data_IF_319448810984
#
_entry.id   IF_319448810984
#
_cell.length_a   1.000
_cell.length_b   1.000
_cell.length_c   1.000
_cell.angle_alpha   90.00
_cell.angle_beta   90.00
_cell.angle_gamma   90.00
#
_symmetry.space_group_name_H-M   'P 1'
#
loop_
_entity.id
_entity.type
_entity.pdbx_description
1 polymer ?
#
# COMPACT_ATOMS: atom_id res chain seq x y z
N UNK A 1 -16.22 -17.79 -13.87
CA UNK A 1 -16.64 -18.24 -12.27
C UNK A 1 -15.96 -16.61 -11.42
N UNK A 2 -16.27 -15.86 -10.69
CA UNK A 2 -16.02 -15.30 -10.12
C UNK A 2 -14.60 -15.33 -9.72
N UNK A 3 -13.89 -14.81 -9.67
CA UNK A 3 -12.04 -15.41 -9.06
C UNK A 3 -11.62 -14.44 -7.94
N UNK A 4 -11.40 -15.38 -7.28
CA UNK A 4 -11.63 -15.41 -5.98
C UNK A 4 -10.30 -13.85 -4.88
N UNK A 5 -11.10 -12.94 -4.60
CA UNK A 5 -10.14 -11.96 -3.96
C UNK A 5 -8.73 -12.19 -3.68
N UNK A 6 -7.45 -12.18 -4.03
CA UNK A 6 -6.30 -12.57 -3.19
C UNK A 6 -6.39 -12.32 -1.87
N UNK A 7 -5.37 -13.04 -1.19
CA UNK A 7 -5.43 -12.82 0.47
C UNK A 7 -4.02 -11.91 0.32
N UNK A 8 -4.04 -11.34 2.15
CA UNK A 8 -2.50 -10.44 1.75
C UNK A 8 -1.47 -11.51 1.67
N UNK A 9 -1.29 -12.55 1.70
CA UNK A 9 -0.40 -13.31 1.88
C UNK A 9 0.07 -13.56 0.21
N UNK A 10 -0.90 -13.84 -0.63
CA UNK A 10 -0.76 -14.13 -1.88
C UNK A 10 -0.34 -12.74 -2.67
N UNK A 11 -0.78 -11.75 -2.57
CA UNK A 11 -0.27 -10.39 -2.71
C UNK A 11 1.35 -10.49 -2.46
N UNK A 12 1.59 -10.66 -1.44
CA UNK A 12 2.77 -10.60 -0.98
C UNK A 12 4.02 -11.36 -1.66
N UNK A 13 3.31 -12.66 -1.89
CA UNK A 13 3.90 -13.93 -2.52
C UNK A 13 4.59 -13.49 -4.14
N UNK A 14 3.45 -13.06 -4.83
CA UNK A 14 3.27 -12.41 -6.01
C UNK A 14 4.31 -11.60 -6.44
N UNK A 15 4.15 -10.27 -5.34
CA UNK A 15 5.24 -9.32 -5.78
C UNK A 15 6.60 -9.78 -5.10
N UNK A 16 6.75 -10.22 -4.49
CA UNK A 16 8.07 -11.39 -4.08
C UNK A 16 8.45 -11.92 -5.19
N UNK A 17 8.40 -12.72 -6.07
CA UNK A 17 8.30 -13.00 -7.22
C UNK A 17 8.62 -13.05 -8.18
N UNK A 18 7.65 -11.84 -8.45
CA UNK A 18 7.81 -10.96 -9.35
C UNK A 18 9.20 -9.96 -9.57
N UNK A 19 9.38 -9.41 -8.12
CA UNK A 19 10.63 -8.11 -7.86
C UNK A 19 11.71 -8.99 -7.68
N UNK A 20 11.83 -9.97 -7.40
CA UNK A 20 13.07 -11.00 -6.42
C UNK A 20 13.22 -10.23 -5.09
N UNK A 21 12.34 -9.58 -4.48
CA UNK A 21 12.36 -9.36 -3.17
C UNK A 21 12.23 -10.37 -2.26
N UNK A 22 12.97 -10.39 -0.83
CA UNK A 22 12.11 -11.38 0.13
C UNK A 22 10.76 -11.07 0.09
N UNK A 23 9.81 -11.76 0.91
CA UNK A 23 8.39 -11.74 1.55
C UNK A 23 8.66 -10.90 2.39
N UNK A 24 9.69 -10.60 3.75
CA UNK A 24 10.23 -9.53 4.12
C UNK A 24 10.27 -7.99 4.00
N UNK A 25 11.47 -8.23 2.75
CA UNK A 25 11.29 -7.11 2.28
C UNK A 25 10.19 -6.16 1.87
N UNK A 26 9.32 -7.37 1.45
CA UNK A 26 8.26 -6.91 0.76
C UNK A 26 6.84 -6.15 1.73
N UNK A 27 6.84 -7.19 2.88
CA UNK A 27 6.05 -6.49 3.96
C UNK A 27 6.62 -5.16 4.75
N UNK A 28 7.89 -4.95 4.93
CA UNK A 28 8.71 -4.06 5.42
C UNK A 28 7.99 -2.81 4.48
N UNK A 29 8.30 -2.72 3.11
CA UNK A 29 7.54 -1.77 1.83
C UNK A 29 6.55 -1.38 2.57
N UNK A 30 5.10 -2.77 2.84
CA UNK A 30 3.60 -1.93 2.76
C UNK A 30 3.67 -1.33 4.24
N UNK A 31 4.85 -1.64 5.02
CA UNK A 31 4.55 -1.15 6.75
C UNK A 31 4.92 0.51 6.69
N UNK A 32 6.38 0.64 5.80
CA UNK A 32 6.51 1.81 5.35
C UNK A 32 5.84 2.82 4.41
N UNK A 33 4.59 2.23 3.49
CA UNK A 33 3.87 2.46 2.85
C UNK A 33 2.84 2.68 3.71
N UNK A 34 2.28 2.36 4.73
CA UNK A 34 1.26 2.73 5.66
C UNK A 34 1.29 3.78 6.36
N UNK A 35 3.02 3.94 7.16
CA UNK A 35 3.23 4.92 8.02
C UNK A 35 3.05 6.23 6.81
N UNK A 36 3.41 6.62 5.74
CA UNK A 36 3.60 7.46 5.12
C UNK A 36 2.35 7.73 5.10
N UNK A 37 1.28 7.24 4.76
CA UNK A 37 -0.09 7.03 4.32
C UNK A 37 -1.03 7.98 5.99
N UNK A 38 -0.33 7.19 7.02
CA UNK A 38 -0.68 7.71 8.47
C UNK A 38 -0.15 9.35 8.91
N UNK A 39 1.02 9.84 8.20
CA UNK A 39 1.85 10.97 7.97
C UNK A 39 0.74 11.93 7.37
N UNK A 40 0.86 11.55 5.79
CA UNK A 40 0.28 12.65 4.96
C UNK A 40 -1.17 12.78 5.06
N UNK A 41 -1.71 11.26 5.44
CA UNK A 41 -3.17 11.90 5.87
C UNK A 41 -3.25 12.61 7.28
N UNK A 42 -2.79 12.73 7.66
CA UNK A 42 -2.97 13.08 9.32
C UNK A 42 -3.40 14.31 9.60
N UNK A 43 -3.59 14.58 10.72
CA UNK A 43 -4.31 15.96 11.25
C UNK A 43 -3.00 17.08 10.33
N UNK A 44 -1.88 16.80 10.64
CA UNK A 44 -0.85 18.05 10.44
C UNK A 44 -0.29 17.60 8.75
N UNK A 45 -0.89 16.72 8.19
CA UNK A 45 -0.12 16.22 6.77
C UNK A 45 -1.03 16.89 6.01
N UNK A 46 -1.15 17.04 4.65
CA UNK A 46 -1.57 17.94 3.16
C UNK A 46 -2.72 17.20 3.37
N UNK A 47 -3.40 16.24 3.99
CA UNK A 47 -4.17 15.21 3.43
C UNK A 47 -4.81 14.82 2.30
N UNK A 48 -3.70 14.74 1.50
CA UNK A 48 -3.29 13.77 0.29
C UNK A 48 -2.29 12.90 0.50
N UNK A 49 -2.54 11.66 -0.48
CA UNK A 49 -1.37 11.12 -0.49
C UNK A 49 -1.25 10.15 -2.24
N UNK A 50 -0.30 10.14 -2.60
CA UNK A 50 0.19 9.63 -4.20
C UNK A 50 0.59 8.30 -3.92
N UNK A 51 -0.26 7.45 -4.28
CA UNK A 51 1.25 6.38 -4.94
C UNK A 51 1.15 6.62 -6.87
N UNK A 52 2.55 7.05 -6.87
CA UNK A 52 3.02 7.17 -8.20
C UNK A 52 2.20 6.19 -9.13
N UNK A 53 1.64 6.20 -10.54
CA UNK A 53 0.80 5.77 -11.31
C UNK A 53 0.51 4.71 -11.27
N UNK A 54 -0.72 5.01 -9.66
CA UNK A 54 -1.47 3.72 -8.89
C UNK A 54 -2.86 4.81 -8.60
N UNK A 55 -2.45 5.08 -7.39
CA UNK A 55 -3.67 5.82 -6.73
C UNK A 55 -3.62 7.62 -5.94
N UNK A 56 -4.60 8.18 -5.91
CA UNK A 56 -4.87 9.59 -4.93
C UNK A 56 -5.74 9.31 -3.78
N UNK A 57 -5.25 9.40 -2.57
CA UNK A 57 -5.96 9.34 -1.40
C UNK A 57 -6.09 10.64 -0.96
N UNK A 58 -7.30 11.13 -0.50
CA UNK A 58 -7.78 12.46 -0.31
C UNK A 58 -8.74 12.48 1.27
N UNK A 59 -8.52 12.92 2.08
CA UNK A 59 -9.20 12.79 2.83
C UNK A 59 -10.74 13.91 2.94
N UNK A 60 -11.82 13.57 2.62
CA UNK A 60 -12.84 14.57 2.82
C UNK A 60 -13.53 14.46 4.16
N UNK A 61 -13.12 16.45 4.29
CA UNK A 61 -13.74 16.99 5.48
C UNK A 61 -15.31 16.68 5.49
N UNK A 62 -16.35 15.72 5.85
CA UNK A 62 -17.36 16.00 6.01
C UNK A 62 -18.11 16.41 7.02
#
# INVERSE_FOLDING_TARGET
>A
MAGKRMTKSQIIGELADKTGLTKKDVNSVFEEMRNLVKRELGRRGPGEFVVPDMLKLKVKNV
#
